data_IF_893526174908
#
_entry.id   IF_893526174908
#
_cell.length_a   1.000
_cell.length_b   1.000
_cell.length_c   1.000
_cell.angle_alpha   90.00
_cell.angle_beta   90.00
_cell.angle_gamma   90.00
#
_symmetry.space_group_name_H-M   'P 1'
#
loop_
_entity.id
_entity.type
_entity.pdbx_description
1 polymer ?
#
# COMPACT_ATOMS: atom_id res chain seq x y z
N UNK A 1 30.83 6.05 -47.20
CA UNK A 1 30.52 5.18 -46.54
C UNK A 1 30.85 6.43 -45.03
N UNK A 2 30.66 7.81 -44.36
CA UNK A 2 30.73 7.81 -42.77
C UNK A 2 29.56 8.63 -42.45
N UNK A 3 28.98 8.08 -41.52
CA UNK A 3 27.27 9.11 -41.08
C UNK A 3 28.34 9.82 -40.49
N UNK A 4 27.32 11.41 -40.87
CA UNK A 4 27.55 12.44 -40.34
C UNK A 4 26.50 12.88 -38.75
N UNK A 5 27.04 12.90 -38.02
CA UNK A 5 26.16 13.09 -36.91
C UNK A 5 26.06 15.03 -36.65
N UNK A 6 24.91 14.99 -36.48
CA UNK A 6 23.96 16.47 -36.42
C UNK A 6 25.07 17.18 -35.15
N UNK A 7 25.39 18.13 -35.09
CA UNK A 7 25.95 19.42 -34.73
C UNK A 7 25.51 19.81 -33.34
N UNK A 8 26.19 20.23 -32.25
CA UNK A 8 25.47 20.28 -30.87
C UNK A 8 24.06 21.89 -31.08
N UNK A 9 23.43 21.03 -30.82
CA UNK A 9 21.86 21.56 -30.96
C UNK A 9 22.17 22.19 -29.16
N UNK A 10 21.98 23.59 -28.87
CA UNK A 10 21.70 24.18 -27.70
C UNK A 10 20.09 23.56 -27.01
N UNK A 11 20.37 22.82 -26.45
CA UNK A 11 19.22 22.21 -25.29
C UNK A 11 18.82 23.48 -24.48
N UNK A 12 17.87 24.14 -25.42
CA UNK A 12 16.87 24.78 -24.36
C UNK A 12 16.34 24.19 -23.57
N UNK A 13 16.75 24.26 -22.03
CA UNK A 13 16.11 23.90 -20.62
C UNK A 13 14.86 24.71 -21.00
N UNK A 14 13.73 23.95 -21.53
CA UNK A 14 12.02 24.26 -21.33
C UNK A 14 12.30 23.89 -19.72
N UNK A 15 12.10 24.48 -19.07
CA UNK A 15 11.96 24.59 -17.87
C UNK A 15 10.14 24.37 -17.92
N UNK A 16 9.61 23.31 -18.29
CA UNK A 16 8.53 22.84 -17.79
C UNK A 16 7.92 22.45 -16.96
N UNK A 17 8.17 23.84 -16.01
CA UNK A 17 7.83 23.57 -14.86
C UNK A 17 6.92 21.88 -14.40
N UNK A 18 7.43 21.15 -14.02
CA UNK A 18 6.65 19.72 -13.38
C UNK A 18 5.28 20.01 -12.40
N UNK A 19 4.41 20.18 -13.32
CA UNK A 19 3.07 20.08 -12.36
C UNK A 19 2.19 18.23 -12.34
N UNK A 20 3.27 17.93 -11.97
CA UNK A 20 2.77 16.76 -11.95
C UNK A 20 1.98 16.38 -10.38
N UNK A 21 0.65 16.95 -10.67
CA UNK A 21 0.09 15.90 -9.95
C UNK A 21 -0.36 14.44 -9.98
N UNK A 22 0.67 13.40 -10.10
CA UNK A 22 0.75 12.23 -10.75
C UNK A 22 -0.28 11.64 -9.78
N UNK A 23 -1.35 11.20 -9.81
CA UNK A 23 -2.20 10.80 -8.64
C UNK A 23 -2.18 9.34 -9.35
N UNK A 24 -1.17 8.11 -9.21
CA UNK A 24 -1.68 7.12 -9.61
C UNK A 24 -3.19 5.88 -8.61
N UNK A 25 -3.97 6.20 -9.61
CA UNK A 25 -5.08 5.69 -8.89
C UNK A 25 -5.38 4.08 -9.06
N UNK A 26 -4.64 3.68 -8.04
CA UNK A 26 -4.91 1.86 -8.13
C UNK A 26 -6.45 1.53 -7.83
N UNK A 27 -6.93 1.12 -8.70
CA UNK A 27 -8.11 -0.17 -8.69
C UNK A 27 -7.81 -1.29 -8.60
N UNK A 28 -8.53 -2.48 -7.37
CA UNK A 28 -8.94 -3.34 -6.96
C UNK A 28 -9.86 -4.07 -6.67
N UNK A 29 -10.52 -4.45 -8.15
CA UNK A 29 -11.94 -4.96 -8.58
C UNK A 29 -12.69 -3.66 -8.18
N UNK A 30 -14.06 -3.58 -7.49
CA UNK A 30 -15.24 -2.31 -7.87
C UNK A 30 -14.82 -1.11 -7.03
N UNK A 31 -13.48 -1.48 -6.36
CA UNK A 31 -12.99 -0.46 -5.01
C UNK A 31 -11.77 -0.13 -6.00
N UNK A 32 -11.63 1.47 -5.47
CA UNK A 32 -10.57 2.41 -5.24
C UNK A 32 -9.50 2.27 -4.40
N UNK A 33 -8.19 2.16 -4.34
CA UNK A 33 -7.26 2.17 -2.92
C UNK A 33 -7.53 3.91 -2.89
N UNK A 34 -7.54 4.08 -1.86
CA UNK A 34 -7.51 5.56 -0.93
C UNK A 34 -6.05 6.00 -0.66
N UNK A 35 -5.76 5.09 -0.04
CA UNK A 35 -4.49 5.35 0.64
C UNK A 35 -3.43 3.98 1.13
N UNK A 36 -2.32 3.48 1.35
CA UNK A 36 -1.27 2.55 1.84
C UNK A 36 -0.44 3.77 2.70
N UNK A 37 -0.73 3.38 4.06
CA UNK A 37 0.32 3.81 5.20
C UNK A 37 1.08 2.70 5.68
N UNK A 38 2.53 3.15 5.30
CA UNK A 38 3.77 2.28 5.65
C UNK A 38 4.08 2.62 7.18
N UNK A 39 4.31 2.15 8.24
CA UNK A 39 4.81 2.81 9.28
C UNK A 39 5.96 1.44 10.11
N UNK A 40 6.77 1.81 10.51
CA UNK A 40 8.05 1.43 11.50
C UNK A 40 7.50 1.54 12.75
N UNK A 41 7.37 0.38 13.41
CA UNK A 41 7.30 0.10 14.32
C UNK A 41 8.27 -0.46 15.64
N UNK A 42 9.05 0.38 16.71
CA UNK A 42 9.59 -0.44 17.55
C UNK A 42 9.44 -1.38 18.52
N UNK A 43 7.56 -1.30 18.67
CA UNK A 43 7.25 -2.25 19.34
C UNK A 43 5.92 -2.51 18.76
N UNK A 44 5.29 -4.08 19.22
CA UNK A 44 4.05 -4.37 18.28
C UNK A 44 2.88 -3.52 18.91
N UNK A 45 1.83 -2.97 18.21
CA UNK A 45 0.74 -2.27 17.89
C UNK A 45 0.10 -2.77 19.25
N UNK A 46 -0.56 -2.30 20.20
CA UNK A 46 -1.17 -2.89 21.48
C UNK A 46 -2.97 -3.34 21.24
N UNK A 47 -3.10 -4.70 21.53
CA UNK A 47 -3.80 -5.71 21.55
C UNK A 47 -5.92 -4.55 21.88
N UNK A 48 -5.95 -3.88 22.18
CA UNK A 48 -6.51 -3.17 21.81
C UNK A 48 -6.83 -2.18 20.49
N UNK A 49 -5.47 -1.62 19.93
CA UNK A 49 -5.69 -1.68 18.42
C UNK A 49 -6.31 -2.17 17.09
N UNK A 50 -6.50 -3.40 17.54
CA UNK A 50 -6.80 -4.62 17.02
C UNK A 50 -8.36 -5.21 16.91
N UNK A 51 -8.92 -4.57 18.15
CA UNK A 51 -10.75 -4.50 18.18
C UNK A 51 -10.98 -3.80 17.16
N UNK A 52 -11.85 -4.86 16.10
CA UNK A 52 -12.64 -4.00 15.28
C UNK A 52 -14.00 -3.18 15.83
N UNK A 53 -13.47 -1.81 15.75
CA UNK A 53 -14.70 -0.57 16.14
C UNK A 53 -14.73 0.10 15.35
N UNK A 54 -15.46 1.14 14.98
CA UNK A 54 -15.86 2.41 14.38
C UNK A 54 -14.86 3.72 14.77
N UNK A 55 -14.67 3.69 15.78
CA UNK A 55 -13.32 4.81 16.24
C UNK A 55 -12.25 4.89 16.28
N UNK A 56 -11.50 3.18 15.94
CA UNK A 56 -9.78 3.23 15.38
C UNK A 56 -9.96 3.36 13.93
N UNK A 57 -10.88 2.99 13.32
CA UNK A 57 -10.93 3.14 11.92
C UNK A 57 -10.61 1.62 11.06
N UNK A 58 -10.10 0.50 11.35
CA UNK A 58 -9.92 -0.43 10.72
C UNK A 58 -11.88 -1.18 10.62
N UNK A 59 -12.53 -0.81 9.86
CA UNK A 59 -13.80 -0.67 9.40
C UNK A 59 -14.37 -2.70 9.17
N UNK A 60 -14.93 -2.86 10.04
CA UNK A 60 -15.73 -4.16 9.90
C UNK A 60 -14.89 -5.59 9.25
N UNK A 61 -13.42 -5.37 9.56
CA UNK A 61 -12.32 -6.86 9.21
C UNK A 61 -12.46 -7.50 9.83
N UNK A 62 -12.18 -8.70 9.79
CA UNK A 62 -12.25 -10.04 10.62
C UNK A 62 -10.14 -9.78 10.65
N UNK A 63 -10.32 -10.46 11.71
CA UNK A 63 -8.78 -11.32 12.52
C UNK A 63 -8.54 -12.27 10.93
N UNK A 64 -7.46 -12.19 10.74
CA UNK A 64 -7.55 -12.87 9.34
C UNK A 64 -6.25 -13.48 9.27
N UNK A 65 -5.51 -14.76 8.91
CA UNK A 65 -4.66 -15.07 9.01
C UNK A 65 -4.02 -15.02 8.03
N UNK A 66 -2.96 -14.47 7.75
CA UNK A 66 -1.95 -14.41 6.58
C UNK A 66 -0.24 -14.33 6.93
N UNK A 67 0.27 -15.11 5.74
CA UNK A 67 1.69 -16.13 6.13
C UNK A 67 2.48 -15.22 6.47
N UNK A 68 2.83 -14.16 6.23
CA UNK A 68 3.73 -12.95 6.45
C UNK A 68 3.28 -12.16 7.84
N UNK A 69 2.34 -11.89 8.26
CA UNK A 69 1.85 -11.67 9.15
C UNK A 69 1.65 -11.85 10.37
N UNK A 70 2.37 -11.04 11.59
CA UNK A 70 2.08 -11.57 12.79
C UNK A 70 1.00 -11.37 13.26
N UNK A 71 0.12 -10.54 12.55
CA UNK A 71 -1.23 -10.03 12.98
C UNK A 71 -2.11 -9.41 11.76
N UNK A 72 -3.21 -9.61 11.29
CA UNK A 72 -3.79 -8.96 10.61
C UNK A 72 -5.25 -8.95 10.81
N UNK A 73 -6.00 -7.80 10.57
CA UNK A 73 -7.58 -7.66 10.49
C UNK A 73 -7.76 -7.23 8.65
N UNK A 74 -8.87 -7.75 8.06
CA UNK A 74 -8.66 -7.95 6.65
C UNK A 74 -10.42 -7.55 6.66
N UNK A 75 -11.11 -6.64 5.53
CA UNK A 75 -12.76 -6.32 5.44
C UNK A 75 -12.98 -6.09 3.74
N UNK A 76 -13.97 -5.16 3.45
CA UNK A 76 -13.99 -5.10 2.72
C UNK A 76 -14.15 -3.87 1.68
N UNK A 77 -13.53 -2.61 3.21
CA UNK A 77 -12.95 -1.50 3.10
C UNK A 77 -11.68 -1.40 3.41
N UNK A 78 -10.93 -1.77 3.32
CA UNK A 78 -9.52 -2.09 4.17
C UNK A 78 -9.02 -3.19 4.81
N UNK A 79 -7.66 -2.76 5.44
CA UNK A 79 -6.53 -3.64 6.24
C UNK A 79 -5.74 -3.22 7.12
N UNK A 80 -5.32 -3.94 8.03
CA UNK A 80 -4.50 -3.54 9.04
C UNK A 80 -3.57 -4.69 9.59
N UNK A 81 -2.32 -4.63 8.73
CA UNK A 81 -1.29 -6.02 8.96
C UNK A 81 -0.77 -5.05 9.51
N UNK A 82 0.62 -6.29 10.47
CA UNK A 82 1.46 -5.80 11.60
C UNK A 82 2.22 -7.18 10.63
N UNK A 83 3.74 -6.88 10.37
CA UNK A 83 4.93 -7.84 9.89
C UNK A 83 5.85 -7.60 10.92
N UNK A 84 6.55 -8.77 11.15
CA UNK A 84 7.93 -8.32 11.82
C UNK A 84 8.77 -7.91 10.42
N UNK A 85 10.04 -7.70 11.13
CA UNK A 85 10.80 -6.85 9.88
C UNK A 85 12.85 -6.76 10.17
N UNK A 86 12.57 -6.45 11.01
CA UNK A 86 14.42 -5.73 11.65
C UNK A 86 14.70 -4.99 11.30
N UNK A 87 14.55 -4.29 9.64
CA UNK A 87 15.18 -3.67 9.51
C UNK A 87 14.62 -2.98 8.44
N UNK A 88 13.45 -1.23 8.57
CA UNK A 88 14.39 -0.71 8.89
C UNK A 88 14.14 -0.08 10.69
N UNK A 89 12.57 -0.94 10.55
CA UNK A 89 12.35 -1.39 12.01
C UNK A 89 12.25 -2.22 12.70
N UNK A 90 11.67 -3.12 14.09
CA UNK A 90 11.56 -3.82 14.43
C UNK A 90 10.24 -4.78 13.14
N UNK A 91 9.20 -3.45 13.68
CA UNK A 91 7.94 -4.21 12.96
C UNK A 91 7.47 -3.47 12.23
N UNK A 92 6.91 -3.60 10.95
CA UNK A 92 6.02 -2.77 9.62
C UNK A 92 4.80 -2.83 10.01
N UNK A 93 3.82 -1.54 9.93
CA UNK A 93 2.52 -1.86 10.04
C UNK A 93 1.94 -0.96 8.85
N UNK A 94 1.37 -2.38 8.09
CA UNK A 94 0.52 -1.75 6.78
C UNK A 94 -0.91 -0.87 7.29
N UNK A 95 -1.38 0.20 6.90
CA UNK A 95 -2.69 0.29 6.73
C UNK A 95 -3.15 0.85 5.24
N UNK A 96 -4.07 -0.05 4.55
CA UNK A 96 -4.84 0.24 3.45
C UNK A 96 -5.83 0.84 3.27
N UNK A 97 -6.81 1.49 3.10
CA UNK A 97 -7.86 1.78 2.81
C UNK A 97 -8.34 2.29 1.50
N UNK A 98 -9.59 1.91 1.50
CA UNK A 98 -10.58 1.65 -0.33
C UNK A 98 -11.81 2.24 0.06
N UNK A 99 -12.10 2.77 -0.92
CA UNK A 99 -13.82 2.91 -1.41
C UNK A 99 -14.10 2.49 -2.56
N UNK A 100 -15.25 2.18 -2.57
CA UNK A 100 -16.35 1.83 -3.37
C UNK A 100 -16.52 2.66 -4.57
N UNK A 101 -16.01 2.16 -5.57
CA UNK A 101 -16.82 3.28 -6.74
C UNK A 101 -18.19 3.47 -6.56
N UNK A 102 -18.46 4.18 -7.09
CA UNK A 102 -20.04 5.26 -7.59
C UNK A 102 -20.42 4.26 -8.22
N UNK A 103 -21.42 4.03 -8.33
CA UNK A 103 -22.77 2.86 -8.22
C UNK A 103 -22.28 1.33 -8.82
N UNK A 104 -21.14 0.78 -8.40
CA UNK A 104 -20.74 -0.33 -7.89
C UNK A 104 -20.62 -1.38 -6.74
N UNK A 105 -20.91 -2.43 -6.40
CA UNK A 105 -20.94 -3.20 -5.18
C UNK A 105 -19.74 -3.12 -4.45
N UNK A 106 -18.90 -2.71 -3.76
CA UNK A 106 -18.35 -2.98 -2.47
C UNK A 106 -17.17 -4.17 -3.05
N UNK A 107 -15.39 -4.31 -3.25
CA UNK A 107 -14.79 -5.17 -3.03
C UNK A 107 -15.03 -6.20 -1.93
N UNK A 108 -14.80 -7.76 -2.48
CA UNK A 108 -15.19 -8.67 -1.31
C UNK A 108 -13.64 -8.60 -0.54
N UNK A 109 -14.10 -9.16 0.71
CA UNK A 109 -13.20 -9.53 1.51
C UNK A 109 -11.96 -10.04 1.31
N UNK A 110 -12.24 -11.52 0.44
CA UNK A 110 -11.28 -12.16 -0.53
C UNK A 110 -10.81 -11.68 -1.80
N UNK A 111 -11.08 -10.36 -2.05
CA UNK A 111 -10.43 -9.98 -3.22
C UNK A 111 -9.17 -8.86 -2.23
N UNK A 112 -9.83 -8.16 -1.09
CA UNK A 112 -8.77 -7.70 -0.38
C UNK A 112 -7.70 -8.31 0.05
N UNK A 113 -8.47 -8.88 0.49
CA UNK A 113 -7.22 -10.47 0.95
C UNK A 113 -5.77 -10.46 0.42
N UNK A 114 -5.98 -10.59 -1.09
CA UNK A 114 -5.45 -11.08 -2.13
C UNK A 114 -4.21 -10.16 -2.40
N UNK A 115 -5.29 -8.70 -2.57
CA UNK A 115 -4.16 -7.91 -2.45
C UNK A 115 -3.07 -7.08 -2.06
N UNK A 116 -3.60 -7.46 -0.35
CA UNK A 116 -2.89 -6.73 0.68
C UNK A 116 -1.87 -8.20 0.82
N UNK A 117 -2.10 -9.46 0.59
CA UNK A 117 -0.92 -10.32 0.52
C UNK A 117 0.14 -10.07 -0.30
N UNK A 118 -0.15 -9.59 -1.90
CA UNK A 118 0.61 -9.54 -2.59
C UNK A 118 1.68 -7.97 -2.23
N UNK A 119 0.71 -6.84 -1.70
CA UNK A 119 1.18 -5.33 -1.83
C UNK A 119 2.30 -6.00 -0.35
N UNK A 120 2.16 -6.27 0.28
CA UNK A 120 2.83 -6.59 1.54
C UNK A 120 3.82 -7.32 1.37
N UNK A 121 4.06 -8.58 0.68
CA UNK A 121 4.57 -9.28 -0.02
C UNK A 121 5.94 -8.25 -0.52
N UNK A 122 5.40 -7.50 -1.87
CA UNK A 122 6.72 -6.63 -2.87
C UNK A 122 7.14 -5.95 -1.91
N UNK A 123 6.22 -4.89 -1.25
CA UNK A 123 6.42 -3.85 0.00
C UNK A 123 7.96 -4.49 0.59
N UNK A 124 7.44 -5.69 1.64
CA UNK A 124 8.45 -6.21 2.32
C UNK A 124 9.81 -6.42 1.75
N UNK A 125 9.71 -6.65 0.77
CA UNK A 125 11.08 -7.08 -0.09
C UNK A 125 11.83 -5.93 -1.07
N UNK A 126 10.90 -4.82 -1.22
CA UNK A 126 11.60 -3.87 -2.00
C UNK A 126 12.22 -2.69 -0.48
N UNK A 127 11.99 -2.78 0.53
CA UNK A 127 12.73 -2.15 2.06
C UNK A 127 13.45 -3.20 2.51
N UNK A 128 13.78 -4.51 1.82
CA UNK A 128 14.90 -4.90 2.57
C UNK A 128 14.81 -5.80 4.08
N UNK A 129 13.07 -5.76 4.18
CA UNK A 129 12.84 -6.40 5.29
C UNK A 129 12.77 -7.64 5.22
N UNK A 130 13.90 -8.58 5.77
CA UNK A 130 14.30 -9.73 6.09
C UNK A 130 13.83 -10.02 7.52
N UNK A 131 12.73 -10.34 7.47
CA UNK A 131 12.15 -11.12 9.19
C UNK A 131 12.87 -12.75 9.33
#
# INVERSE_FOLDING_TARGET
MKPILPEEGDVTQSSEQLTLDEYCVVRVDKSRLLQIEIRGLDEPLPSEDWIPDRKLGYRSGEPTQLPFARRAIVGRQGALVETDCGNPSKYLLFRVDFSPVEGQSEATAATVKGFVQDYVTAAKKQLDCSS
#
